data_IF_215320277659
#
_entry.id   IF_215320277659
#
_cell.length_a   1.000
_cell.length_b   1.000
_cell.length_c   1.000
_cell.angle_alpha   90.00
_cell.angle_beta   90.00
_cell.angle_gamma   90.00
#
_symmetry.space_group_name_H-M   'P 1'
#
loop_
_entity.id
_entity.type
_entity.pdbx_description
1 polymer ?
#
# COMPACT_ATOMS: atom_id res chain seq x y z
N UNK A 1 7.20 8.98 11.28
CA UNK A 1 6.56 7.65 10.78
C UNK A 1 6.95 6.57 12.24
N UNK A 2 6.73 5.99 11.89
CA UNK A 2 5.83 4.53 13.10
C UNK A 2 7.17 3.72 12.62
N UNK A 3 7.31 3.52 11.43
CA UNK A 3 8.53 2.07 11.47
C UNK A 3 10.17 2.68 11.42
N UNK A 4 11.20 1.97 12.20
CA UNK A 4 12.33 2.91 12.93
C UNK A 4 13.21 2.27 11.19
N UNK A 5 14.78 2.66 11.43
CA UNK A 5 15.83 2.50 10.50
C UNK A 5 16.82 1.30 11.41
N UNK A 6 17.45 1.02 10.86
CA UNK A 6 17.86 -0.25 11.09
C UNK A 6 19.82 -0.14 10.70
N UNK A 7 19.53 -0.23 9.74
CA UNK A 7 20.81 -0.25 8.56
C UNK A 7 21.32 1.37 8.93
N UNK A 8 22.96 1.54 9.09
CA UNK A 8 23.40 2.43 8.67
C UNK A 8 23.14 3.74 7.79
N UNK A 9 23.01 2.96 6.71
CA UNK A 9 22.39 3.90 5.23
C UNK A 9 20.83 4.24 5.70
N UNK A 10 20.00 3.56 5.94
CA UNK A 10 18.47 4.36 6.61
C UNK A 10 18.52 5.41 7.32
N UNK A 11 19.76 4.89 8.78
CA UNK A 11 20.29 5.96 9.91
C UNK A 11 20.50 7.77 9.06
N UNK A 12 21.56 7.00 8.64
CA UNK A 12 22.05 8.52 7.20
C UNK A 12 20.79 9.10 6.73
N UNK A 13 19.95 8.66 6.19
CA UNK A 13 18.86 9.08 5.55
C UNK A 13 17.52 9.22 6.60
N UNK A 14 17.34 9.21 7.32
CA UNK A 14 16.33 9.45 8.28
C UNK A 14 17.03 10.48 8.98
N UNK A 15 18.07 11.06 9.01
CA UNK A 15 18.75 12.25 9.66
C UNK A 15 18.81 13.06 8.30
N UNK A 16 19.39 13.19 7.21
CA UNK A 16 19.15 14.10 5.98
C UNK A 16 17.70 14.32 5.94
N UNK A 17 16.40 13.39 6.04
CA UNK A 17 15.27 13.69 5.91
C UNK A 17 15.07 14.94 7.12
N UNK A 18 15.54 15.00 8.09
CA UNK A 18 15.41 15.75 8.99
C UNK A 18 15.58 16.94 8.97
N UNK A 19 16.97 16.75 8.76
CA UNK A 19 18.18 18.28 8.68
C UNK A 19 18.36 18.95 7.54
N UNK A 20 18.10 18.31 6.31
CA UNK A 20 18.59 18.77 4.93
C UNK A 20 17.21 18.15 3.78
N UNK A 21 15.87 17.86 4.07
CA UNK A 21 14.94 17.10 3.04
C UNK A 21 15.30 17.23 1.79
N UNK A 22 15.60 19.05 0.92
CA UNK A 22 16.26 18.95 0.06
C UNK A 22 17.22 18.15 -0.83
N UNK A 23 18.18 17.42 -0.15
CA UNK A 23 19.13 16.63 0.02
C UNK A 23 19.03 15.15 -0.19
N UNK A 24 17.48 14.88 0.17
CA UNK A 24 17.67 13.56 0.29
C UNK A 24 17.50 12.48 -0.90
N UNK A 25 16.95 13.47 -2.22
CA UNK A 25 17.17 12.35 -3.49
C UNK A 25 18.26 11.74 -3.95
N UNK A 26 19.22 13.10 -3.97
CA UNK A 26 20.78 13.35 -4.14
C UNK A 26 21.37 12.01 -3.13
N UNK A 27 20.97 12.28 -2.20
CA UNK A 27 21.49 10.98 -1.23
C UNK A 27 21.03 9.43 -1.68
N UNK A 28 20.27 9.52 -1.73
CA UNK A 28 19.33 8.32 -2.15
C UNK A 28 20.25 7.75 -3.19
N UNK A 29 19.98 8.56 -4.11
CA UNK A 29 20.88 8.34 -5.79
C UNK A 29 22.40 7.69 -5.51
N UNK A 30 22.92 8.56 -4.20
CA UNK A 30 24.41 7.78 -4.46
C UNK A 30 24.29 6.46 -3.66
N UNK A 31 23.74 6.41 -2.91
CA UNK A 31 22.95 5.15 -2.23
C UNK A 31 23.03 4.14 -2.79
N UNK A 32 22.32 4.00 -3.51
CA UNK A 32 21.75 3.34 -4.63
C UNK A 32 23.06 2.80 -5.53
N UNK A 33 23.79 3.64 -5.81
CA UNK A 33 25.07 3.64 -7.35
C UNK A 33 25.79 2.58 -6.40
N UNK A 34 25.96 2.78 -5.07
CA UNK A 34 27.45 2.08 -4.22
C UNK A 34 26.65 0.83 -3.88
N UNK A 35 25.81 0.65 -3.94
CA UNK A 35 25.38 -0.27 -3.54
C UNK A 35 24.97 -1.61 -5.06
N UNK A 36 24.90 -0.67 -6.03
CA UNK A 36 25.24 -1.17 -7.51
C UNK A 36 26.27 -1.97 -7.52
N UNK A 37 27.70 -0.80 -7.28
CA UNK A 37 28.93 -1.00 -7.42
C UNK A 37 29.58 -1.86 -6.49
N UNK A 38 29.17 -2.47 -5.30
CA UNK A 38 28.88 -3.12 -4.30
C UNK A 38 28.41 -4.77 -5.12
N UNK A 39 27.57 -4.36 -5.85
CA UNK A 39 27.24 -5.81 -6.07
C UNK A 39 28.11 -6.31 -7.67
N UNK A 40 28.31 -5.16 -8.46
CA UNK A 40 29.22 -5.74 -9.67
C UNK A 40 30.44 -6.05 -8.79
N UNK A 41 31.04 -5.42 -8.30
CA UNK A 41 32.05 -5.96 -7.15
C UNK A 41 32.38 -7.50 -6.88
N UNK A 42 31.24 -7.68 -6.38
CA UNK A 42 30.91 -8.96 -5.76
C UNK A 42 30.81 -10.06 -7.41
N UNK A 43 30.84 -9.51 -8.02
CA UNK A 43 30.25 -10.83 -9.05
C UNK A 43 31.76 -11.15 -9.93
N UNK A 44 32.29 -9.92 -9.99
CA UNK A 44 33.49 -10.04 -10.08
C UNK A 44 34.60 -10.77 -9.38
N UNK A 45 34.38 -11.37 -8.22
CA UNK A 45 35.35 -12.27 -7.52
C UNK A 45 35.45 -13.83 -7.70
N UNK A 46 36.75 -14.33 -7.76
CA UNK A 46 36.86 -15.77 -8.30
C UNK A 46 36.17 -16.33 -7.07
N UNK A 47 35.94 -17.41 -7.62
CA UNK A 47 35.33 -18.82 -6.46
C UNK A 47 36.52 -19.30 -5.87
N UNK A 48 36.40 -19.40 -4.45
CA UNK A 48 37.19 -19.62 -3.62
C UNK A 48 37.34 -21.65 -3.70
N UNK A 49 37.95 -22.09 -3.15
CA UNK A 49 38.70 -23.54 -2.73
C UNK A 49 37.68 -24.29 -2.20
N UNK A 50 37.62 -25.21 -2.28
CA UNK A 50 36.34 -26.02 -2.11
C UNK A 50 35.92 -26.25 -0.43
N UNK A 51 36.75 -25.88 0.32
CA UNK A 51 36.65 -26.00 1.52
C UNK A 51 36.34 -24.06 2.37
N UNK A 52 36.40 -23.43 1.77
CA UNK A 52 35.68 -22.46 1.72
C UNK A 52 34.66 -21.52 1.15
N UNK A 53 33.69 -23.01 0.11
CA UNK A 53 33.15 -22.36 -0.48
C UNK A 53 31.52 -22.25 0.50
N UNK A 54 31.31 -23.51 1.60
CA UNK A 54 30.46 -23.43 2.24
C UNK A 54 30.58 -21.51 2.88
N UNK A 55 31.55 -21.38 3.41
CA UNK A 55 31.70 -19.76 4.17
C UNK A 55 31.37 -18.91 3.48
N UNK A 56 31.98 -18.98 1.92
CA UNK A 56 31.81 -18.04 1.07
C UNK A 56 30.08 -17.92 0.35
N UNK A 57 29.66 -18.60 0.86
CA UNK A 57 27.95 -18.87 0.62
C UNK A 57 26.97 -18.56 1.76
N UNK A 58 27.78 -18.77 2.60
CA UNK A 58 27.21 -18.05 3.57
C UNK A 58 27.28 -16.69 3.93
N UNK A 59 28.32 -15.90 3.84
CA UNK A 59 28.77 -14.75 3.81
C UNK A 59 27.84 -13.82 2.51
N UNK A 60 28.00 -14.28 1.40
CA UNK A 60 27.00 -13.73 -0.02
C UNK A 60 25.80 -14.18 0.38
N UNK A 61 24.71 -14.96 1.65
CA UNK A 61 23.44 -14.88 2.05
C UNK A 61 23.79 -14.00 3.12
N UNK A 62 24.59 -13.79 3.72
CA UNK A 62 24.29 -12.02 4.87
C UNK A 62 24.39 -11.11 4.04
N UNK A 63 25.03 -10.86 3.33
CA UNK A 63 25.63 -9.49 2.48
C UNK A 63 23.81 -9.27 1.71
N UNK A 64 23.56 -10.60 0.96
CA UNK A 64 22.40 -10.37 0.30
C UNK A 64 21.31 -9.40 1.13
N UNK A 65 21.08 -10.26 2.35
CA UNK A 65 19.95 -9.72 3.07
C UNK A 65 20.52 -8.25 3.69
N UNK A 66 21.62 -8.39 4.17
CA UNK A 66 21.84 -6.75 4.44
C UNK A 66 21.51 -5.69 3.28
N UNK A 67 21.82 -5.76 1.92
CA UNK A 67 21.61 -5.20 0.75
C UNK A 67 19.75 -5.08 0.83
N UNK A 68 18.95 -5.84 0.71
CA UNK A 68 17.87 -6.34 0.26
C UNK A 68 17.14 -5.15 1.83
N UNK A 69 17.53 -5.45 2.94
CA UNK A 69 17.23 -4.78 4.23
C UNK A 69 17.64 -2.75 3.87
N UNK A 70 18.75 -2.81 3.23
CA UNK A 70 19.24 -1.09 2.83
C UNK A 70 18.64 -0.77 2.21
N UNK A 71 17.83 -1.60 0.72
CA UNK A 71 16.96 -1.48 0.08
C UNK A 71 15.24 -0.74 0.16
N UNK A 72 14.95 -1.89 1.13
CA UNK A 72 13.84 -1.60 2.17
C UNK A 72 13.56 -0.15 2.93
N UNK A 73 14.64 -0.14 3.65
CA UNK A 73 14.83 1.41 4.05
C UNK A 73 14.99 2.48 3.21
N UNK A 74 15.65 2.20 2.37
CA UNK A 74 15.62 3.28 1.33
C UNK A 74 14.30 3.80 0.58
N UNK A 75 13.00 2.79 -0.17
CA UNK A 75 12.17 2.71 -0.34
C UNK A 75 11.30 2.90 0.86
N UNK A 76 11.38 3.25 1.92
CA UNK A 76 10.54 3.56 3.06
C UNK A 76 10.65 4.96 3.32
N UNK A 77 12.11 5.50 3.59
CA UNK A 77 12.51 6.78 3.50
C UNK A 77 11.75 7.40 2.30
N UNK A 78 11.71 7.44 1.11
CA UNK A 78 11.10 7.68 -0.34
C UNK A 78 9.45 7.63 0.12
N UNK A 79 8.91 6.89 0.55
CA UNK A 79 7.42 6.88 1.28
C UNK A 79 7.45 8.08 2.23
N UNK A 80 8.18 7.48 2.92
CA UNK A 80 8.10 9.11 4.15
C UNK A 80 8.13 10.42 3.57
N UNK A 81 9.23 10.71 2.87
CA UNK A 81 9.23 11.64 1.98
C UNK A 81 7.78 12.33 0.95
N UNK A 82 7.39 11.40 0.59
CA UNK A 82 6.20 11.77 0.01
C UNK A 82 5.10 11.87 0.99
N UNK A 83 5.06 11.29 2.12
CA UNK A 83 4.12 11.84 3.07
C UNK A 83 4.51 13.48 3.77
N UNK A 84 5.70 13.50 3.21
CA UNK A 84 6.03 15.17 4.23
C UNK A 84 6.18 16.15 2.97
N UNK A 85 6.16 15.70 1.78
CA UNK A 85 6.16 16.55 0.62
C UNK A 85 4.42 16.56 0.39
N UNK A 86 3.53 16.16 0.93
CA UNK A 86 2.11 16.36 0.99
C UNK A 86 1.64 17.21 1.98
N UNK A 87 2.48 17.48 3.07
CA UNK A 87 1.95 17.81 4.27
C UNK A 87 1.03 16.85 5.37
N UNK A 88 1.67 15.51 5.05
CA UNK A 88 0.10 14.76 5.45
C UNK A 88 1.04 14.15 6.40
N UNK A 89 0.88 14.49 7.89
CA UNK A 89 1.59 13.30 9.12
C UNK A 89 1.18 11.74 9.24
N UNK A 90 2.22 10.67 8.93
CA UNK A 90 1.58 9.54 9.14
C UNK A 90 0.96 9.11 10.69
N UNK A 91 0.22 8.09 10.71
CA UNK A 91 -0.90 7.67 11.61
C UNK A 91 0.44 7.14 12.86
N UNK A 92 0.75 7.17 14.21
CA UNK A 92 2.06 7.06 14.71
C UNK A 92 1.59 5.47 15.73
N UNK A 93 2.51 4.78 16.20
CA UNK A 93 1.82 3.31 16.66
C UNK A 93 0.79 3.27 17.95
N UNK A 94 -0.03 2.64 17.60
CA UNK A 94 -1.30 2.90 18.24
C UNK A 94 -0.93 2.01 19.60
N UNK A 95 -1.01 2.55 20.31
CA UNK A 95 -0.26 2.12 21.94
C UNK A 95 -1.57 2.37 22.85
N UNK A 96 -1.89 2.03 23.87
CA UNK A 96 -2.80 1.73 25.15
C UNK A 96 -3.02 3.72 25.45
N UNK A 97 -4.03 3.89 25.45
CA UNK A 97 -4.88 5.47 25.79
C UNK A 97 -4.68 5.42 27.61
N UNK A 98 -5.05 6.39 27.58
CA UNK A 98 -5.46 6.88 29.45
C UNK A 98 -6.65 7.21 29.36
N UNK A 99 -7.23 7.39 27.68
CA UNK A 99 -8.34 7.77 27.41
C UNK A 99 -9.58 7.05 28.36
N UNK A 100 -11.06 7.30 28.97
CA UNK A 100 -11.69 6.90 29.38
C UNK A 100 -12.62 5.57 29.19
N UNK A 101 -12.85 5.72 27.14
CA UNK A 101 -13.15 5.25 26.31
C UNK A 101 -12.26 4.29 25.24
N UNK A 102 -10.98 4.21 25.60
CA UNK A 102 -10.32 3.21 25.62
C UNK A 102 -9.83 3.82 23.74
N UNK A 103 -9.82 4.95 23.45
CA UNK A 103 -10.15 5.13 22.34
C UNK A 103 -8.50 5.35 21.73
N UNK A 104 -8.49 5.17 20.57
CA UNK A 104 -6.51 5.36 20.40
C UNK A 104 -6.93 6.35 19.04
N UNK A 105 -7.39 6.87 17.77
CA UNK A 105 -7.54 7.35 16.99
C UNK A 105 -7.53 9.12 17.29
N UNK A 106 -7.12 9.67 18.00
CA UNK A 106 -6.77 11.01 18.56
C UNK A 106 -5.69 11.53 17.14
N UNK A 107 -5.99 11.15 16.14
CA UNK A 107 -5.07 12.05 14.59
C UNK A 107 -5.37 12.76 14.09
N UNK A 108 -4.93 13.99 13.87
CA UNK A 108 -5.65 14.88 12.70
C UNK A 108 -6.54 14.37 11.69
N UNK A 109 -7.61 15.63 11.52
CA UNK A 109 -7.82 14.99 10.17
C UNK A 109 -7.21 15.75 8.70
N UNK A 110 -6.81 14.78 7.93
CA UNK A 110 -6.29 14.93 6.41
C UNK A 110 -6.80 14.12 5.68
N UNK A 111 -7.92 14.14 5.43
CA UNK A 111 -8.38 13.62 4.45
C UNK A 111 -8.71 13.94 3.39
N UNK A 112 -8.48 15.43 3.07
CA UNK A 112 -8.72 16.58 1.87
C UNK A 112 -7.00 16.02 1.38
N UNK A 113 -6.25 15.81 2.41
CA UNK A 113 -4.70 15.85 1.99
C UNK A 113 -4.26 14.61 1.13
N UNK A 114 -5.21 13.64 1.85
CA UNK A 114 -5.08 12.04 1.10
C UNK A 114 -5.74 11.88 0.20
N UNK A 115 -6.97 13.00 0.07
CA UNK A 115 -7.63 12.78 -1.22
C UNK A 115 -6.55 13.01 -2.52
N UNK A 116 -6.25 14.63 -2.50
CA UNK A 116 -5.13 15.12 -3.74
C UNK A 116 -4.03 13.96 -3.74
N UNK A 117 -4.00 12.97 -3.20
CA UNK A 117 -3.05 12.25 -3.45
C UNK A 117 -3.19 11.15 -5.05
N UNK A 118 -4.40 11.27 -4.87
CA UNK A 118 -4.75 10.67 -6.14
C UNK A 118 -5.33 11.37 -7.60
N UNK A 119 -5.55 10.59 -8.46
CA UNK A 119 -6.29 11.64 -9.35
C UNK A 119 -7.78 11.01 -9.13
N UNK A 120 -8.74 11.78 -9.35
CA UNK A 120 -10.19 12.06 -9.32
C UNK A 120 -10.55 11.23 -9.47
N UNK A 121 -10.43 10.24 -10.60
CA UNK A 121 -11.02 8.29 -11.25
C UNK A 121 -10.44 7.37 -9.99
N UNK A 122 -9.15 7.69 -9.45
CA UNK A 122 -8.54 6.96 -8.58
C UNK A 122 -9.50 7.11 -7.53
N UNK A 123 -9.76 8.06 -7.16
CA UNK A 123 -10.59 8.93 -5.59
C UNK A 123 -11.92 8.15 -5.46
N UNK A 124 -12.82 8.33 -6.66
CA UNK A 124 -13.69 6.86 -7.16
C UNK A 124 -13.67 5.83 -6.98
N UNK A 125 -12.51 5.40 -7.14
CA UNK A 125 -12.41 3.71 -6.72
C UNK A 125 -12.29 3.94 -5.17
N UNK A 126 -11.42 4.45 -4.27
CA UNK A 126 -11.03 4.67 -3.20
C UNK A 126 -12.32 4.63 -2.20
N UNK A 127 -13.50 5.58 -2.60
CA UNK A 127 -14.66 5.86 -2.10
C UNK A 127 -15.45 4.88 -2.06
N UNK A 128 -15.51 3.56 -3.22
CA UNK A 128 -16.06 2.88 -3.34
C UNK A 128 -15.40 1.50 -1.98
N UNK A 129 -14.45 1.51 -2.21
CA UNK A 129 -13.41 0.80 -1.47
C UNK A 129 -13.56 0.48 0.11
N UNK A 130 -13.46 2.39 0.87
CA UNK A 130 -14.35 2.67 1.93
C UNK A 130 -15.28 1.98 2.23
N UNK A 131 -16.42 2.61 1.18
CA UNK A 131 -17.39 1.75 1.47
C UNK A 131 -17.75 0.43 1.86
N UNK A 132 -16.99 -0.38 1.06
CA UNK A 132 -16.85 -1.68 1.25
C UNK A 132 -16.43 -2.38 2.48
N UNK A 133 -14.81 -2.09 2.58
CA UNK A 133 -14.24 -2.60 4.32
C UNK A 133 -14.93 -1.56 5.36
N UNK A 134 -15.45 -0.78 5.42
CA UNK A 134 -16.26 -0.28 6.53
C UNK A 134 -17.48 -0.10 6.52
N UNK A 135 -18.23 -0.84 5.67
CA UNK A 135 -19.60 -1.47 5.23
C UNK A 135 -20.55 -0.64 5.11
N UNK A 136 -21.86 -0.54 4.46
CA UNK A 136 -22.72 0.39 4.31
C UNK A 136 -23.15 1.13 5.21
N UNK A 137 -22.83 1.14 6.25
CA UNK A 137 -23.07 1.89 7.50
C UNK A 137 -22.47 3.10 7.80
N UNK A 138 -22.05 3.79 6.46
CA UNK A 138 -22.12 4.92 6.13
C UNK A 138 -23.15 5.82 6.83
N UNK A 139 -24.22 4.86 7.10
CA UNK A 139 -25.43 6.25 7.45
C UNK A 139 -25.91 6.49 9.06
N UNK A 140 -24.20 5.59 9.93
CA UNK A 140 -23.74 6.23 11.56
C UNK A 140 -23.38 7.69 11.48
N UNK A 141 -23.12 8.37 13.00
CA UNK A 141 -22.36 9.37 13.07
C UNK A 141 -20.74 8.88 12.83
N UNK A 142 -20.29 9.93 12.29
CA UNK A 142 -18.61 9.83 12.25
C UNK A 142 -17.82 9.30 13.61
N UNK A 143 -18.52 10.12 14.80
CA UNK A 143 -18.23 9.78 15.64
C UNK A 143 -18.23 8.38 16.83
N UNK A 144 -18.88 7.46 15.98
CA UNK A 144 -19.39 6.02 16.29
C UNK A 144 -18.29 5.58 16.55
N UNK A 145 -17.84 5.12 18.00
CA UNK A 145 -16.73 4.12 18.43
C UNK A 145 -17.28 3.01 18.09
N UNK A 146 -16.30 2.05 17.64
CA UNK A 146 -16.02 0.75 17.07
C UNK A 146 -15.25 0.13 17.97
N UNK A 147 -15.37 -1.02 18.56
CA UNK A 147 -14.23 -2.30 19.40
C UNK A 147 -13.70 -3.06 18.16
N UNK A 148 -12.77 -2.89 17.97
CA UNK A 148 -11.87 -3.71 16.96
C UNK A 148 -10.41 -4.26 17.39
N UNK A 149 -10.41 -5.93 17.38
CA UNK A 149 -9.17 -6.37 17.57
C UNK A 149 -7.90 -5.56 16.47
N UNK A 150 -6.53 -5.46 17.40
CA UNK A 150 -5.34 -5.07 16.52
C UNK A 150 -5.02 -6.43 15.35
N UNK A 151 -5.11 -7.11 15.23
CA UNK A 151 -5.23 -7.77 14.09
C UNK A 151 -5.81 -7.97 13.11
N UNK A 152 -7.37 -7.84 13.22
CA UNK A 152 -8.22 -7.21 12.61
C UNK A 152 -7.96 -6.02 11.72
N UNK A 153 -7.68 -5.24 12.60
CA UNK A 153 -7.30 -3.10 12.01
C UNK A 153 -6.17 -3.70 11.03
N UNK A 154 -4.90 -4.33 11.90
CA UNK A 154 -3.92 -4.66 10.95
C UNK A 154 -4.23 -5.27 9.55
N UNK A 155 -5.05 -6.51 9.83
CA UNK A 155 -4.91 -6.99 8.25
C UNK A 155 -5.80 -6.20 6.99
N UNK A 156 -6.70 -5.11 7.74
CA UNK A 156 -7.45 -4.48 6.78
C UNK A 156 -6.33 -3.33 6.46
N UNK A 157 -5.61 -2.63 7.19
CA UNK A 157 -4.19 -1.90 6.93
C UNK A 157 -3.69 -2.39 5.74
N UNK A 158 -3.18 -3.42 5.70
CA UNK A 158 -2.32 -3.86 5.03
C UNK A 158 -2.90 -4.38 3.58
N UNK A 159 -4.01 -4.88 3.95
CA UNK A 159 -5.23 -4.93 2.43
C UNK A 159 -5.35 -4.04 1.71
N UNK A 160 -5.24 -2.98 2.40
CA UNK A 160 -5.52 -0.99 1.97
C UNK A 160 -4.22 -0.95 1.46
N UNK A 161 -3.54 -1.19 1.90
CA UNK A 161 -1.97 -1.00 1.14
C UNK A 161 -1.97 -1.37 -0.17
N UNK A 162 -2.15 -2.94 -0.13
CA UNK A 162 -1.66 -3.78 -1.43
C UNK A 162 -3.02 -3.00 -2.40
N UNK A 163 -4.59 -2.83 -2.05
CA UNK A 163 -5.21 -2.22 -2.53
C UNK A 163 -4.68 -0.70 -3.47
N UNK A 164 -4.30 0.18 -2.29
CA UNK A 164 -3.56 1.61 -3.28
C UNK A 164 -2.39 0.95 -4.22
N UNK A 165 -1.73 0.04 -3.79
CA UNK A 165 -0.60 -0.30 -4.51
C UNK A 165 -1.14 -0.44 -6.48
N UNK A 166 -2.11 -1.54 -5.94
CA UNK A 166 -2.52 -1.91 -7.20
C UNK A 166 -3.22 -0.83 -7.91
N UNK A 167 -4.22 0.09 -7.21
CA UNK A 167 -4.94 0.96 -8.10
C UNK A 167 -4.16 2.44 -8.57
N UNK A 168 -2.74 2.62 -7.48
CA UNK A 168 -1.68 3.16 -8.43
C UNK A 168 -1.45 3.13 -9.85
N UNK A 169 -1.07 1.53 -9.89
CA UNK A 169 -0.09 0.99 -10.62
C UNK A 169 -1.43 0.81 -12.36
N UNK A 170 -2.95 0.85 -12.18
CA UNK A 170 -3.94 0.78 -12.97
C UNK A 170 -4.03 1.86 -13.36
N UNK A 171 -4.35 2.80 -12.33
CA UNK A 171 -4.16 4.47 -13.07
C UNK A 171 -3.49 5.04 -13.82
N UNK A 172 -1.93 4.53 -13.53
CA UNK A 172 -1.17 5.27 -13.94
C UNK A 172 -0.96 4.65 -15.86
N UNK A 173 -1.24 3.27 -15.42
CA UNK A 173 -1.37 2.54 -17.01
C UNK A 173 -2.49 3.39 -17.83
N UNK A 174 -3.62 3.56 -17.20
CA UNK A 174 -4.92 4.31 -18.12
C UNK A 174 -4.63 5.82 -18.32
N UNK A 175 -4.29 6.61 -17.53
CA UNK A 175 -3.19 7.97 -17.75
C UNK A 175 -3.00 8.07 -18.98
N UNK A 176 -1.37 7.06 -18.91
CA UNK A 176 -0.80 6.58 -20.09
C UNK A 176 -1.33 6.46 -21.13
N UNK A 177 -2.19 5.43 -21.41
CA UNK A 177 -2.99 5.09 -22.09
C UNK A 177 -3.91 6.36 -23.07
N UNK A 178 -4.33 6.75 -21.95
CA UNK A 178 -5.46 8.17 -22.53
C UNK A 178 -4.61 9.30 -23.29
N UNK A 179 -3.45 9.21 -22.40
CA UNK A 179 -2.35 10.87 -23.22
C UNK A 179 -1.80 10.39 -24.13
N UNK A 180 -1.65 8.87 -24.54
CA UNK A 180 -1.01 8.42 -26.25
C UNK A 180 -2.41 8.34 -27.17
N UNK A 181 -3.88 8.22 -26.85
CA UNK A 181 -4.66 7.92 -27.52
C UNK A 181 -4.21 6.49 -27.75
N UNK A 182 -4.31 5.64 -27.11
CA UNK A 182 -4.12 4.10 -27.35
C UNK A 182 -5.22 3.54 -26.63
N UNK A 183 -6.32 4.15 -25.91
CA UNK A 183 -7.26 3.57 -25.45
C UNK A 183 -8.37 3.16 -25.92
N UNK A 184 -8.87 1.93 -25.99
CA UNK A 184 -10.39 1.61 -26.60
C UNK A 184 -11.38 2.11 -27.49
N UNK A 185 -11.71 2.62 -28.06
CA UNK A 185 -13.34 3.48 -28.58
C UNK A 185 -14.01 2.73 -27.53
N UNK A 186 -14.48 3.81 -27.14
CA UNK A 186 -15.37 4.61 -25.99
C UNK A 186 -15.37 4.56 -24.64
N UNK A 187 -13.67 4.72 -24.49
CA UNK A 187 -13.17 5.19 -23.05
C UNK A 187 -13.03 6.83 -23.56
N UNK A 188 -13.08 7.36 -24.32
CA UNK A 188 -12.94 8.85 -24.62
C UNK A 188 -13.59 9.46 -24.80
N UNK A 189 -15.29 8.87 -24.65
CA UNK A 189 -16.02 9.89 -25.00
C UNK A 189 -17.11 9.90 -23.41
N UNK A 190 -17.80 11.11 -23.22
CA UNK A 190 -18.75 10.94 -22.04
C UNK A 190 -20.03 10.49 -21.94
N UNK A 191 -19.77 9.26 -22.44
CA UNK A 191 -20.54 7.75 -22.95
C UNK A 191 -20.96 7.03 -22.87
N UNK A 192 -20.02 6.72 -21.64
CA UNK A 192 -19.84 5.50 -21.25
C UNK A 192 -21.61 5.04 -20.68
N UNK A 193 -22.73 4.59 -21.05
CA UNK A 193 -23.53 3.73 -20.59
C UNK A 193 -23.97 2.22 -21.15
N UNK A 194 -23.49 1.45 -20.20
CA UNK A 194 -23.59 -0.05 -20.53
C UNK A 194 -24.38 -0.49 -19.05
N UNK A 195 -24.88 -1.37 -19.72
CA UNK A 195 -26.07 -2.65 -18.90
C UNK A 195 -24.89 -3.28 -18.16
N UNK A 196 -24.64 -3.99 -17.01
CA UNK A 196 -24.17 -4.39 -16.34
C UNK A 196 -23.72 -5.96 -17.04
N UNK A 197 -23.23 -6.78 -17.38
CA UNK A 197 -22.66 -7.82 -17.43
C UNK A 197 -22.37 -8.69 -15.96
N UNK A 198 -22.79 -9.28 -15.15
CA UNK A 198 -23.02 -9.82 -14.17
C UNK A 198 -21.46 -10.58 -14.09
N UNK A 199 -20.42 -10.22 -13.17
CA UNK A 199 -18.70 -10.14 -12.98
C UNK A 199 -18.96 -12.19 -12.82
N UNK A 200 -18.22 -12.93 -14.10
CA UNK A 200 -17.83 -14.20 -14.07
C UNK A 200 -16.28 -14.70 -13.42
N UNK A 201 -15.70 -13.67 -13.25
CA UNK A 201 -14.55 -13.90 -12.00
C UNK A 201 -14.32 -13.64 -10.86
N UNK A 202 -14.99 -14.36 -10.01
CA UNK A 202 -14.74 -14.86 -8.57
C UNK A 202 -13.58 -14.96 -8.24
N UNK A 203 -12.30 -14.33 -8.37
CA UNK A 203 -10.95 -14.77 -8.23
C UNK A 203 -10.34 -14.34 -6.66
N UNK A 204 -11.50 -14.21 -5.56
CA UNK A 204 -11.59 -13.29 -4.46
C UNK A 204 -12.82 -14.35 -3.28
N UNK A 205 -12.30 -15.26 -2.44
CA UNK A 205 -13.42 -16.37 -1.75
C UNK A 205 -12.93 -16.69 -0.54
N UNK A 206 -13.29 -17.04 0.86
CA UNK A 206 -14.51 -16.70 0.99
C UNK A 206 -14.32 -15.72 2.27
N UNK A 207 -13.08 -15.09 2.62
CA UNK A 207 -13.03 -14.11 3.80
C UNK A 207 -12.75 -13.00 3.45
N UNK A 208 -13.29 -12.64 2.35
CA UNK A 208 -12.14 -11.31 1.62
C UNK A 208 -13.31 -10.69 1.85
N UNK A 209 -13.18 -8.94 2.60
CA UNK A 209 -13.81 -8.07 2.49
C UNK A 209 -13.96 -7.04 1.40
N UNK A 210 -13.77 -7.21 0.38
CA UNK A 210 -13.59 -6.46 -1.01
C UNK A 210 -14.58 -7.62 -1.94
N UNK A 211 -16.23 -6.74 -1.63
CA UNK A 211 -16.56 -7.50 -2.85
C UNK A 211 -17.46 -6.02 -3.60
N UNK A 212 -16.78 -5.87 -4.93
CA UNK A 212 -17.69 -4.38 -5.29
C UNK A 212 -19.24 -5.38 -5.43
N UNK A 213 -20.14 -4.91 -4.97
CA UNK A 213 -21.72 -4.88 -5.50
C UNK A 213 -21.88 -4.69 -6.87
N UNK A 214 -22.69 -5.27 -7.77
CA UNK A 214 -23.32 -4.73 -8.55
C UNK A 214 -24.14 -3.68 -8.46
N UNK A 215 -24.74 -2.41 -8.66
CA UNK A 215 -25.43 -1.68 -7.97
C UNK A 215 -26.49 -2.43 -8.76
N UNK A 216 -27.72 -2.26 -8.07
CA UNK A 216 -29.01 -2.96 -7.54
C UNK A 216 -29.92 -1.36 -7.46
N UNK A 217 -29.45 -0.74 -8.94
CA UNK A 217 -30.79 0.49 -8.72
C UNK A 217 -32.12 0.50 -9.45
N UNK A 218 -33.01 -0.10 -8.89
CA UNK A 218 -34.37 0.11 -9.67
C UNK A 218 -35.22 1.12 -8.41
N UNK A 219 -34.77 2.02 -9.69
CA UNK A 219 -35.78 3.05 -9.12
C UNK A 219 -35.91 4.16 -10.57
N UNK A 220 -36.73 4.11 -10.91
CA UNK A 220 -37.59 4.61 -12.03
C UNK A 220 -37.69 6.51 -11.76
N UNK A 221 -37.28 7.32 -12.51
CA UNK A 221 -37.47 8.65 -12.79
C UNK A 221 -36.60 9.59 -12.93
N UNK A 222 -37.17 10.53 -14.16
CA UNK A 222 -36.44 11.48 -14.70
C UNK A 222 -35.67 12.52 -13.05
N UNK A 223 -34.84 13.04 -13.70
CA UNK A 223 -33.95 14.29 -14.51
C UNK A 223 -32.54 13.86 -14.86
N UNK A 224 -32.35 15.02 -15.90
CA UNK A 224 -30.77 15.03 -15.92
C UNK A 224 -29.97 16.04 -15.33
N UNK A 225 -28.77 16.14 -15.19
CA UNK A 225 -27.31 16.78 -14.97
C UNK A 225 -26.30 16.22 -14.05
N UNK A 226 -25.35 15.49 -15.36
CA UNK A 226 -23.99 15.47 -14.72
C UNK A 226 -23.16 14.37 -14.66
N UNK A 227 -24.37 13.20 -14.25
CA UNK A 227 -23.33 11.33 -13.85
C UNK A 227 -23.00 11.25 -15.31
N UNK A 228 -22.52 11.77 -15.79
CA UNK A 228 -21.62 10.53 -17.36
C UNK A 228 -20.34 10.91 -17.56
N UNK A 229 -19.36 10.97 -15.69
CA UNK A 229 -18.30 11.45 -15.49
C UNK A 229 -17.23 9.98 -14.78
N UNK A 230 -18.00 9.77 -14.23
CA UNK A 230 -17.66 8.54 -12.80
C UNK A 230 -17.64 7.32 -12.58
N UNK A 231 -16.80 7.01 -14.11
CA UNK A 231 -16.82 5.46 -13.85
C UNK A 231 -15.58 5.25 -15.10
N UNK A 232 -14.98 5.91 -15.24
CA UNK A 232 -13.75 5.40 -16.61
C UNK A 232 -12.90 4.50 -16.06
N UNK A 233 -12.06 5.01 -14.87
CA UNK A 233 -10.80 4.01 -14.53
C UNK A 233 -11.49 2.78 -13.85
N UNK A 234 -13.02 2.65 -13.43
CA UNK A 234 -13.40 1.23 -13.23
C UNK A 234 -13.71 0.70 -14.11
N UNK A 235 -14.31 1.06 -15.10
CA UNK A 235 -14.59 0.68 -16.57
C UNK A 235 -13.21 0.01 -17.22
N UNK A 236 -12.21 0.88 -17.01
CA UNK A 236 -11.13 0.30 -17.89
C UNK A 236 -10.58 -0.83 -17.09
N UNK A 237 -10.32 -1.13 -15.89
CA UNK A 237 -10.38 -2.44 -15.14
C UNK A 237 -11.26 -3.68 -15.44
N UNK A 238 -12.47 -3.24 -15.79
CA UNK A 238 -13.43 -3.77 -16.03
C UNK A 238 -12.71 -4.52 -17.64
N UNK A 239 -12.36 -4.21 -18.42
CA UNK A 239 -11.93 -4.24 -19.72
C UNK A 239 -10.77 -5.44 -19.55
N UNK A 240 -9.75 -4.99 -18.56
CA UNK A 240 -8.52 -5.99 -18.04
C UNK A 240 -9.00 -7.33 -18.28
N UNK A 241 -8.18 -8.22 -18.92
CA UNK A 241 -7.65 -9.60 -19.06
C UNK A 241 -7.31 -9.94 -17.46
N UNK A 242 -7.88 -11.28 -16.82
CA UNK A 242 -7.61 -11.82 -15.39
C UNK A 242 -6.20 -11.89 -15.67
N UNK A 243 -5.10 -12.01 -16.51
CA UNK A 243 -3.81 -12.08 -15.94
C UNK A 243 -3.54 -10.83 -15.84
N UNK A 244 -3.65 -9.63 -16.64
CA UNK A 244 -3.13 -8.06 -16.49
C UNK A 244 -3.30 -7.73 -15.22
N UNK A 245 -4.87 -8.16 -14.83
CA UNK A 245 -5.55 -7.56 -13.20
C UNK A 245 -5.01 -8.39 -12.75
N UNK A 246 -4.21 -9.94 -12.58
CA UNK A 246 -3.59 -10.28 -11.20
C UNK A 246 -1.88 -10.07 -11.96
N UNK A 247 -1.41 -9.42 -12.62
CA UNK A 247 -0.39 -8.85 -12.98
C UNK A 247 0.03 -7.44 -12.00
N UNK A 248 -1.25 -6.70 -11.92
CA UNK A 248 -1.13 -5.69 -11.45
C UNK A 248 -1.53 -5.45 -9.94
N UNK A 249 -2.33 -6.65 -9.87
CA UNK A 249 -2.56 -6.72 -8.04
C UNK A 249 -1.41 -7.71 -7.35
N UNK A 250 -0.75 -8.18 -7.75
CA UNK A 250 0.55 -9.19 -7.67
C UNK A 250 1.93 -7.67 -7.45
N UNK A 251 2.42 -7.56 -5.74
CA UNK A 251 3.29 -6.75 -5.60
C UNK A 251 4.76 -7.51 -6.19
N UNK A 252 5.43 -6.56 -7.05
CA UNK A 252 6.31 -6.93 -7.10
C UNK A 252 7.68 -7.09 -6.77
N UNK A 253 8.28 -7.06 -5.82
CA UNK A 253 9.15 -6.81 -4.83
C UNK A 253 9.29 -7.86 -3.43
N UNK A 254 10.31 -8.57 -3.26
CA UNK A 254 10.25 -9.16 -1.93
C UNK A 254 10.86 -7.87 -0.77
N UNK A 255 11.37 -6.49 -0.75
CA UNK A 255 11.51 -5.42 -0.53
C UNK A 255 10.13 -4.98 0.22
N UNK A 256 9.40 -4.69 -0.69
CA UNK A 256 8.22 -3.96 -0.64
C UNK A 256 7.00 -4.66 0.56
N UNK A 257 6.83 -6.46 -0.16
CA UNK A 257 5.91 -7.48 0.82
C UNK A 257 6.74 -7.12 2.51
N UNK A 258 7.92 -7.39 2.95
CA UNK A 258 8.11 -7.29 3.76
C UNK A 258 7.92 -5.87 4.62
N UNK A 259 8.32 -4.85 3.53
CA UNK A 259 7.83 -3.21 4.29
C UNK A 259 6.49 -3.21 4.72
N UNK A 260 5.65 -3.77 3.90
CA UNK A 260 4.03 -3.59 4.29
C UNK A 260 3.52 -4.58 5.44
N UNK A 261 4.56 -5.49 5.77
CA UNK A 261 4.30 -6.46 7.26
C UNK A 261 5.06 -5.15 8.31
N UNK A 262 6.27 -4.78 7.94
CA UNK A 262 6.84 -4.19 9.25
C UNK A 262 6.26 -2.68 9.17
N UNK A 263 5.67 -2.41 8.45
CA UNK A 263 5.01 -1.05 8.62
C UNK A 263 3.49 -1.23 9.29
N UNK A 264 2.80 -2.60 9.04
CA UNK A 264 1.71 -2.94 9.79
C UNK A 264 2.20 -3.33 11.35
N UNK A 265 3.40 -3.81 11.50
CA UNK A 265 3.76 -4.65 12.40
C UNK A 265 4.29 -3.23 13.77
N UNK A 266 4.60 -1.83 13.14
CA UNK A 266 5.10 -0.82 13.29
C UNK A 266 3.78 -0.16 14.31
N UNK A 267 2.84 -0.20 13.34
CA UNK A 267 1.46 0.47 14.11
C UNK A 267 0.95 -0.32 15.31
N UNK A 268 0.76 -1.75 14.56
CA UNK A 268 -0.26 -2.56 15.41
C UNK A 268 0.30 -3.21 16.73
N UNK A 269 1.89 -3.55 16.12
CA UNK A 269 2.60 -4.75 17.13
C UNK A 269 2.70 -5.93 16.57
N UNK A 270 3.81 -6.72 16.88
CA UNK A 270 3.87 -7.89 16.14
C UNK A 270 2.34 -9.26 16.85
N UNK A 271 1.55 -9.69 15.74
CA UNK A 271 0.72 -10.18 16.86
C UNK A 271 1.47 -12.11 17.42
N UNK A 272 1.41 -11.83 18.67
CA UNK A 272 1.48 -13.50 19.54
C UNK A 272 0.34 -14.42 19.02
N UNK A 273 0.14 -14.81 18.09
CA UNK A 273 -0.23 -15.78 16.84
C UNK A 273 0.34 -17.51 17.64
N UNK A 274 0.19 -18.35 18.34
CA UNK A 274 0.44 -19.67 19.07
C UNK A 274 -0.63 -20.57 18.23
N UNK A 275 0.67 -21.46 17.69
CA UNK A 275 -0.68 -22.58 16.79
C UNK A 275 -1.25 -23.31 18.54
N UNK A 276 -2.10 -23.99 18.92
CA UNK A 276 -2.77 -24.34 19.84
C UNK A 276 -2.65 -26.02 19.76
N UNK A 277 -2.45 -27.00 20.66
CA UNK A 277 -2.24 -28.24 20.46
C UNK A 277 -2.88 -28.83 19.81
N UNK A 278 -4.39 -28.43 19.07
CA UNK A 278 -5.32 -29.12 18.05
C UNK A 278 -5.03 -28.30 16.68
N UNK A 279 -4.21 -27.59 16.44
CA UNK A 279 -3.78 -26.83 15.32
C UNK A 279 -3.98 -26.01 14.92
N UNK A 280 -4.98 -25.44 15.70
CA UNK A 280 -5.80 -24.07 15.55
C UNK A 280 -4.62 -23.11 15.66
N UNK A 281 -4.94 -21.77 15.41
CA UNK A 281 -4.53 -20.72 15.92
C UNK A 281 -4.91 -20.02 16.50
N UNK A 282 -4.22 -20.10 18.04
CA UNK A 282 -4.74 -19.39 19.19
C UNK A 282 -3.81 -18.06 19.33
N UNK A 283 -5.13 -16.84 19.18
CA UNK A 283 -4.98 -15.41 19.10
C UNK A 283 -5.52 -15.01 20.74
N UNK A 284 -6.02 -15.45 21.29
CA UNK A 284 -6.21 -15.20 22.54
C UNK A 284 -5.67 -14.19 23.08
N UNK A 285 -4.47 -13.84 22.88
CA UNK A 285 -3.88 -12.21 23.44
C UNK A 285 -3.87 -10.82 22.58
N UNK A 286 -5.43 -11.33 21.61
CA UNK A 286 -5.42 -10.02 21.15
C UNK A 286 -5.65 -8.73 21.24
N UNK A 287 -5.31 -7.37 21.87
CA UNK A 287 -5.63 -6.56 22.41
C UNK A 287 -6.86 -5.97 21.19
N UNK A 288 -8.10 -5.70 22.00
CA UNK A 288 -9.21 -4.89 21.52
C UNK A 288 -8.77 -2.92 21.75
N UNK A 289 -8.91 -2.93 20.57
CA UNK A 289 -8.95 -0.96 20.38
C UNK A 289 -10.17 -0.49 20.49
N UNK A 290 -10.51 1.00 21.22
CA UNK A 290 -11.82 1.74 20.40
C UNK A 290 -10.73 2.35 19.29
N UNK A 291 -12.17 2.95 18.13
CA UNK A 291 -11.77 3.64 17.07
C UNK A 291 -12.73 4.33 16.33
N UNK A 292 -13.28 5.35 16.33
CA UNK A 292 -14.25 6.18 15.55
C UNK A 292 -14.18 5.47 14.41
N UNK A 293 -15.35 6.12 13.49
CA UNK A 293 -15.59 5.65 11.84
C UNK A 293 -14.67 6.44 11.66
N UNK A 294 -14.35 7.75 11.64
CA UNK A 294 -13.68 9.14 11.29
C UNK A 294 -12.21 8.38 11.63
N UNK A 295 -11.90 7.64 12.52
CA UNK A 295 -10.37 6.97 12.44
C UNK A 295 -10.23 5.57 11.86
N UNK A 296 -10.95 4.81 11.77
CA UNK A 296 -11.02 4.22 10.63
C UNK A 296 -10.95 4.79 8.95
N UNK A 297 -11.81 5.64 8.66
CA UNK A 297 -11.46 5.87 7.32
C UNK A 297 -10.32 6.96 7.21
N UNK A 298 -9.84 7.60 8.44
CA UNK A 298 -8.18 8.10 8.21
C UNK A 298 -7.01 6.68 8.00
N UNK A 299 -7.75 5.64 8.67
CA UNK A 299 -6.56 4.38 8.39
C UNK A 299 -6.54 3.97 7.20
N UNK A 300 -7.53 3.74 6.62
CA UNK A 300 -7.29 3.41 5.11
C UNK A 300 -7.41 4.43 4.22
N UNK A 301 -7.17 5.70 4.33
CA UNK A 301 -6.82 6.65 3.75
C UNK A 301 -5.30 6.49 3.45
N UNK A 302 -4.82 6.47 4.32
CA UNK A 302 -3.56 6.58 4.41
C UNK A 302 -2.60 5.44 3.98
N UNK A 303 -3.59 4.18 4.27
CA UNK A 303 -2.71 2.92 3.73
C UNK A 303 -3.01 3.30 2.56
N UNK A 304 -4.14 2.98 1.64
CA UNK A 304 -4.11 3.63 0.36
C UNK A 304 -2.69 4.43 -0.76
N UNK A 305 -2.84 5.94 0.70
CA UNK A 305 -1.56 6.47 -0.21
C UNK A 305 -0.66 5.96 0.18
N UNK A 306 -0.03 5.36 1.50
CA UNK A 306 1.01 4.39 1.37
C UNK A 306 1.24 3.44 0.18
N UNK A 307 0.19 2.89 -0.14
CA UNK A 307 0.72 1.56 -1.22
C UNK A 307 0.80 2.24 -2.77
N UNK A 308 0.08 3.43 -2.69
CA UNK A 308 0.51 4.14 -3.82
C UNK A 308 1.45 5.00 -3.87
N UNK A 309 2.66 5.32 -2.78
CA UNK A 309 4.18 5.94 -2.54
C UNK A 309 4.74 4.58 -2.58
N UNK A 310 4.34 3.78 -2.48
CA UNK A 310 5.33 2.10 -2.37
C UNK A 310 5.17 1.84 -4.19
N UNK A 311 4.17 1.41 -4.58
CA UNK A 311 4.47 1.85 -5.86
C UNK A 311 5.31 2.64 -7.10
N UNK A 312 5.57 4.20 -6.86
CA UNK A 312 6.18 5.29 -7.08
C UNK A 312 8.08 4.88 -6.65
N UNK A 313 7.94 4.64 -5.29
CA UNK A 313 8.75 4.75 -4.90
C UNK A 313 10.07 3.05 -5.16
N UNK A 314 9.27 1.59 -5.43
CA UNK A 314 10.01 0.84 -5.74
C UNK A 314 10.75 0.88 -7.33
N UNK A 315 9.18 1.95 -8.02
CA UNK A 315 9.62 2.13 -9.62
C UNK A 315 10.80 2.89 -9.79
N UNK A 316 10.82 4.07 -8.64
CA UNK A 316 12.03 4.87 -8.94
C UNK A 316 13.26 4.27 -8.28
N UNK A 317 13.61 3.25 -7.65
CA UNK A 317 14.62 2.57 -6.94
C UNK A 317 15.01 1.27 -8.39
N UNK A 318 14.18 0.89 -8.76
CA UNK A 318 14.21 -0.04 -9.97
C UNK A 318 15.14 0.58 -10.96
N UNK A 319 14.67 1.51 -11.48
CA UNK A 319 15.29 2.85 -12.29
C UNK A 319 17.11 2.92 -12.22
N UNK A 320 17.36 3.05 -10.96
CA UNK A 320 18.67 3.33 -10.53
C UNK A 320 19.63 1.83 -10.24
N UNK A 321 18.78 0.42 -9.66
CA UNK A 321 19.41 -0.46 -9.01
C UNK A 321 17.93 -1.24 -9.53
N UNK A 322 18.69 -1.96 -10.47
CA UNK A 322 17.78 -3.37 -10.87
C UNK A 322 17.70 -4.56 -9.58
N UNK A 323 16.75 -4.84 -9.22
CA UNK A 323 16.86 -5.42 -7.83
C UNK A 323 15.79 -6.28 -8.30
N UNK A 324 14.57 -6.15 -9.35
CA UNK A 324 13.67 -7.24 -9.41
C UNK A 324 14.10 -8.33 -10.06
N UNK A 325 13.65 -9.17 -9.95
CA UNK A 325 14.46 -11.22 -10.88
C UNK A 325 13.51 -10.79 -11.75
N UNK A 326 14.45 -10.59 -13.19
CA UNK A 326 13.45 -11.16 -14.76
C UNK A 326 13.04 -12.19 -15.05
#
# INVERSE_FOLDING_TARGET
APLGFESPVGQLLAQILQTHPHLLPAAIDQQLENLQTEKDAQRGETPPSSQDLLLYKRIAEVKEKERQKTLEEIIYCLIVQKFLDNDISMIPKISATSDPTGRVDFWPNQEHKLESVHSPEAFEMIQSHLSLVLGERVVGPLDTIVQISKIKIGKLYAASIMYGYFLRRVDQRFQLERSMNTLPEGFNEDQVRFEDPAPANQLWDPDSLIRIPPDDGDGGGLMDSGMGKSYRLRSYVMYLDSETLQRYATVRSKEAISLIEKQTQALFGRPDIRIAGDGSLDASNDEVVAVTFSGLTMLVLEAVAFGSFLWDSEGYVESKYHFLKS
#
